data_IF_469391093671
#
_entry.id   IF_469391093671
#
_cell.length_a   1.000
_cell.length_b   1.000
_cell.length_c   1.000
_cell.angle_alpha   90.00
_cell.angle_beta   90.00
_cell.angle_gamma   90.00
#
_symmetry.space_group_name_H-M   'P 1'
#
loop_
_entity.id
_entity.type
_entity.pdbx_description
1 polymer ?
#
# COMPACT_ATOMS: atom_id res chain seq x y z
N UNK A 1 -59.96 -5.93 28.19
CA UNK A 1 -60.32 -4.88 27.93
C UNK A 1 -59.41 -3.77 27.95
N UNK A 2 -59.77 -2.72 26.98
CA UNK A 2 -58.88 -1.27 27.32
C UNK A 2 -57.49 -1.89 26.30
N UNK A 3 -57.23 -1.33 25.15
CA UNK A 3 -56.61 -0.33 24.23
C UNK A 3 -56.25 0.86 24.56
N UNK A 4 -55.31 1.35 23.48
CA UNK A 4 -54.69 2.62 23.24
C UNK A 4 -53.47 2.62 23.87
N UNK A 5 -52.23 3.08 22.95
CA UNK A 5 -51.29 3.60 22.47
C UNK A 5 -51.45 4.35 21.12
N UNK A 6 -50.97 5.71 21.25
CA UNK A 6 -51.15 6.77 20.40
C UNK A 6 -50.13 6.26 19.49
N UNK A 7 -50.02 7.58 18.01
CA UNK A 7 -49.21 7.46 16.83
C UNK A 7 -49.23 8.62 16.34
N UNK A 8 -48.17 9.37 15.68
CA UNK A 8 -48.33 10.74 14.88
C UNK A 8 -47.24 11.63 16.11
N UNK A 9 -46.13 12.54 15.38
CA UNK A 9 -45.90 12.71 14.33
C UNK A 9 -44.16 12.77 13.78
N UNK A 10 -44.13 12.78 12.83
CA UNK A 10 -42.84 13.70 12.47
C UNK A 10 -42.84 14.69 11.56
N UNK A 11 -42.20 15.99 11.70
CA UNK A 11 -42.41 17.06 11.12
C UNK A 11 -41.46 17.39 10.17
N UNK A 12 -40.93 17.25 9.02
CA UNK A 12 -40.24 17.83 8.11
C UNK A 12 -39.80 19.18 8.08
N UNK A 13 -39.20 19.90 8.29
CA UNK A 13 -39.25 21.26 7.72
C UNK A 13 -37.98 21.49 6.80
N UNK A 14 -38.46 21.79 5.42
CA UNK A 14 -37.42 22.52 4.54
C UNK A 14 -36.85 23.98 4.25
N UNK A 15 -35.86 24.55 4.28
CA UNK A 15 -35.99 25.89 3.76
C UNK A 15 -34.44 25.94 2.46
N UNK A 16 -34.73 26.86 1.90
CA UNK A 16 -34.27 26.69 1.03
C UNK A 16 -33.24 28.66 1.09
N UNK A 17 -32.17 28.76 0.04
CA UNK A 17 -31.56 29.80 -1.25
C UNK A 17 -30.38 29.95 -0.15
N UNK A 18 -29.54 31.09 -0.96
CA UNK A 18 -29.77 31.80 -1.89
C UNK A 18 -28.07 31.51 -2.71
N UNK A 19 -28.26 31.95 -4.33
CA UNK A 19 -27.11 31.70 -4.88
C UNK A 19 -26.73 33.15 -5.04
N UNK A 20 -25.53 33.38 -5.63
CA UNK A 20 -24.75 34.88 -5.73
C UNK A 20 -22.98 34.67 -6.60
N UNK A 21 -23.29 34.55 -8.05
CA UNK A 21 -22.15 34.62 -8.40
C UNK A 21 -21.87 36.07 -8.96
N UNK A 22 -20.03 36.59 -8.83
CA UNK A 22 -19.59 37.95 -9.11
C UNK A 22 -18.03 37.98 -9.20
N UNK A 23 -17.78 38.42 -10.47
CA UNK A 23 -16.80 38.68 -11.42
C UNK A 23 -15.43 40.18 -11.04
N UNK A 24 -14.28 39.98 -11.38
CA UNK A 24 -13.26 40.22 -11.95
C UNK A 24 -13.13 41.87 -11.48
N UNK A 25 -12.15 42.23 -11.01
CA UNK A 25 -10.84 43.55 -11.53
C UNK A 25 -9.48 43.06 -11.41
N UNK A 26 -8.76 43.11 -12.29
CA UNK A 26 -8.23 44.38 -13.08
C UNK A 26 -7.27 45.35 -12.00
N UNK A 27 -6.25 46.07 -11.92
CA UNK A 27 -5.07 45.74 -12.86
C UNK A 27 -3.66 46.31 -13.02
N UNK A 28 -2.47 46.74 -13.85
CA UNK A 28 -1.19 47.08 -13.68
C UNK A 28 -0.30 46.41 -13.61
N UNK A 29 0.77 46.39 -14.18
CA UNK A 29 1.92 46.84 -15.26
C UNK A 29 2.88 47.85 -13.91
N UNK A 30 3.89 48.20 -14.27
CA UNK A 30 5.06 47.78 -15.63
C UNK A 30 6.96 47.84 -14.63
N UNK A 31 8.17 48.14 -14.96
CA UNK A 31 8.63 47.62 -16.59
C UNK A 31 9.73 47.74 -16.44
N UNK A 32 10.84 46.64 -17.10
CA UNK A 32 12.24 47.00 -17.64
C UNK A 32 13.31 47.12 -16.16
N UNK A 33 14.53 47.28 -16.73
CA UNK A 33 15.73 47.16 -17.82
C UNK A 33 16.84 46.16 -17.45
N UNK A 34 18.02 46.58 -18.44
CA UNK A 34 18.87 45.64 -18.64
C UNK A 34 20.24 46.30 -18.12
N UNK A 35 21.54 45.21 -18.68
CA UNK A 35 22.73 45.23 -18.38
C UNK A 35 23.71 45.46 -17.57
N UNK A 36 24.93 45.31 -17.47
CA UNK A 36 25.91 44.72 -18.47
C UNK A 36 27.73 44.76 -17.48
N UNK A 37 28.27 44.23 -17.67
CA UNK A 37 30.02 43.84 -18.20
C UNK A 37 30.60 42.86 -17.30
N UNK A 38 31.55 41.91 -17.03
CA UNK A 38 32.63 42.16 -18.51
C UNK A 38 34.22 42.03 -18.16
N UNK A 39 34.92 41.06 -17.80
CA UNK A 39 36.32 40.96 -17.44
C UNK A 39 36.40 39.27 -18.24
N UNK A 40 37.57 39.05 -18.73
CA UNK A 40 38.84 38.56 -18.62
C UNK A 40 39.27 38.13 -17.80
N UNK A 41 40.63 37.37 -17.57
CA UNK A 41 40.89 36.28 -18.71
C UNK A 41 42.39 35.66 -18.11
N UNK A 42 41.86 34.39 -17.76
CA UNK A 42 43.34 33.58 -17.84
C UNK A 42 43.37 32.01 -19.30
N UNK A 43 44.18 31.83 -19.62
CA UNK A 43 44.49 30.43 -20.23
C UNK A 43 45.08 29.83 -19.42
N UNK A 44 44.92 28.18 -18.80
CA UNK A 44 45.29 27.12 -18.22
C UNK A 44 45.10 25.78 -19.18
N UNK A 45 46.36 24.73 -19.33
CA UNK A 45 46.66 24.31 -20.13
C UNK A 45 46.72 22.63 -19.28
N UNK A 46 45.74 21.58 -19.91
CA UNK A 46 46.25 20.51 -19.51
C UNK A 46 45.28 19.95 -19.74
N UNK A 47 45.83 18.27 -20.22
CA UNK A 47 44.82 16.79 -19.97
C UNK A 47 43.62 16.94 -20.75
N UNK A 48 43.69 16.17 -21.79
CA UNK A 48 43.03 14.96 -22.37
C UNK A 48 43.13 14.24 -21.12
N UNK A 49 42.07 13.94 -20.27
CA UNK A 49 41.90 12.35 -19.69
C UNK A 49 40.32 11.96 -20.48
N UNK A 50 40.58 10.99 -20.74
CA UNK A 50 39.21 10.10 -21.11
C UNK A 50 38.43 9.58 -19.61
N UNK A 51 37.67 10.57 -19.66
CA UNK A 51 36.51 10.61 -18.70
C UNK A 51 35.68 9.20 -19.04
N UNK A 52 36.16 8.15 -18.79
CA UNK A 52 35.23 6.75 -18.72
C UNK A 52 34.09 7.35 -17.83
N UNK A 53 33.15 7.56 -18.36
CA UNK A 53 31.88 7.65 -17.31
C UNK A 53 31.75 6.32 -16.45
N UNK A 54 32.13 5.91 -16.00
CA UNK A 54 31.87 4.82 -14.74
C UNK A 54 30.21 5.59 -14.17
N UNK A 55 29.41 5.47 -15.05
CA UNK A 55 27.80 5.36 -14.53
C UNK A 55 27.59 4.22 -13.01
N UNK A 56 28.48 4.57 -12.28
CA UNK A 56 27.55 4.05 -11.36
C UNK A 56 25.84 4.32 -11.09
N UNK A 57 25.22 3.58 -11.45
CA UNK A 57 23.92 3.98 -11.52
C UNK A 57 23.48 4.32 -9.90
N UNK A 58 23.33 5.69 -10.14
CA UNK A 58 23.12 6.26 -8.66
C UNK A 58 21.42 5.00 -8.61
N UNK A 59 22.05 4.02 -7.44
CA UNK A 59 20.38 3.15 -7.13
C UNK A 59 19.48 4.21 -6.56
N UNK A 60 18.58 4.51 -7.69
CA UNK A 60 17.01 5.65 -7.06
C UNK A 60 16.23 4.69 -5.78
N UNK A 61 16.70 4.93 -4.92
CA UNK A 61 16.07 4.90 -3.49
C UNK A 61 14.22 5.03 -3.89
N UNK A 62 13.63 3.64 -4.10
CA UNK A 62 12.46 4.04 -4.41
C UNK A 62 11.35 4.80 -4.00
N UNK A 63 10.82 5.70 -4.72
CA UNK A 63 9.77 6.88 -4.37
C UNK A 63 8.79 6.16 -3.46
N UNK A 64 8.90 7.02 -2.44
CA UNK A 64 7.81 5.99 -1.31
C UNK A 64 6.12 6.74 -2.60
N UNK A 65 5.49 5.42 -2.28
CA UNK A 65 4.20 6.24 -2.51
C UNK A 65 3.30 6.54 -1.75
N UNK A 66 2.26 7.85 -2.38
CA UNK A 66 1.78 8.56 -1.83
C UNK A 66 -0.27 8.33 -2.03
N UNK A 67 -0.21 7.39 -3.17
CA UNK A 67 -1.59 6.75 -3.10
C UNK A 67 -1.47 5.41 -3.66
N UNK A 68 -2.44 4.45 -3.95
CA UNK A 68 -2.58 3.11 -4.75
C UNK A 68 -2.22 3.54 -5.86
N UNK A 69 -1.57 2.81 -6.55
CA UNK A 69 -1.29 2.46 -7.41
C UNK A 69 -2.63 2.13 -8.61
N UNK A 70 -2.63 2.32 -9.96
CA UNK A 70 -3.58 2.01 -11.42
C UNK A 70 -3.34 0.53 -11.60
N UNK A 71 -2.36 0.11 -11.35
CA UNK A 71 -2.11 -1.30 -11.45
C UNK A 71 -2.22 -2.41 -10.04
N UNK A 72 -3.16 -3.00 -10.57
CA UNK A 72 -3.10 -4.33 -9.49
C UNK A 72 -1.73 -5.32 -9.14
N UNK A 73 -1.34 -5.33 -9.93
CA UNK A 73 0.12 -6.08 -9.51
C UNK A 73 1.56 -4.80 -9.73
N UNK A 74 1.64 -4.14 -9.13
CA UNK A 74 3.06 -2.93 -8.79
C UNK A 74 3.72 -3.41 -7.85
N UNK A 75 5.26 -3.97 -8.06
CA UNK A 75 6.15 -4.30 -7.56
C UNK A 75 6.88 -2.82 -6.83
N UNK A 76 6.73 -1.59 -7.69
CA UNK A 76 6.94 -0.62 -6.71
C UNK A 76 6.29 0.53 -5.58
N UNK A 77 4.99 -0.60 -6.17
CA UNK A 77 3.90 0.09 -5.08
C UNK A 77 3.08 -0.75 -4.57
N UNK A 78 3.61 -1.87 -3.36
CA UNK A 78 3.28 -3.02 -3.45
C UNK A 78 2.18 -2.48 -1.70
N UNK A 79 1.35 -1.36 -1.79
CA UNK A 79 0.40 -0.82 -0.88
C UNK A 79 -1.29 -1.22 -1.18
N UNK A 80 -1.70 -0.88 0.19
CA UNK A 80 -2.70 -0.74 0.62
C UNK A 80 -3.65 0.17 1.36
N UNK A 81 -5.03 0.60 2.14
CA UNK A 81 -4.92 1.68 2.76
C UNK A 81 -5.44 0.55 4.22
N UNK A 82 -4.96 1.21 5.11
CA UNK A 82 -5.61 0.10 6.67
C UNK A 82 -6.29 1.75 7.10
N UNK A 83 -7.93 1.54 7.63
CA UNK A 83 -8.28 3.00 8.35
C UNK A 83 -8.26 3.76 7.71
N UNK A 84 -8.01 3.74 6.22
CA UNK A 84 -7.44 5.38 5.16
C UNK A 84 -6.61 5.95 5.35
N UNK A 85 -5.27 5.01 5.87
CA UNK A 85 -3.88 5.77 5.90
C UNK A 85 -3.41 4.32 5.01
N UNK A 86 -2.39 5.25 3.98
CA UNK A 86 -1.76 4.18 3.44
C UNK A 86 -0.87 3.61 3.91
N UNK A 87 -0.86 2.08 3.66
CA UNK A 87 0.47 1.35 4.07
C UNK A 87 1.48 0.48 2.87
N UNK A 88 2.11 0.81 3.08
CA UNK A 88 3.08 -0.21 2.09
C UNK A 88 4.09 -0.97 2.38
N UNK A 89 4.14 -2.09 1.67
CA UNK A 89 5.25 -3.36 2.25
C UNK A 89 6.95 -2.87 1.64
N UNK A 90 8.18 -2.85 2.86
CA UNK A 90 9.16 -2.51 3.33
C UNK A 90 9.09 -1.27 3.35
N UNK A 91 7.88 -0.38 3.85
CA UNK A 91 8.12 0.73 4.20
C UNK A 91 6.84 1.29 5.50
N UNK A 92 5.96 0.61 5.55
CA UNK A 92 5.38 1.29 6.95
C UNK A 92 5.95 0.32 7.68
N UNK A 93 6.06 0.90 8.78
CA UNK A 93 6.14 0.43 10.56
C UNK A 93 4.91 -0.37 11.24
N UNK A 94 5.36 -1.20 12.30
CA UNK A 94 4.12 -1.23 13.13
C UNK A 94 3.77 -0.08 13.83
N UNK A 95 4.46 0.78 13.82
CA UNK A 95 3.66 2.44 14.77
C UNK A 95 2.50 3.03 13.82
N UNK A 96 2.97 2.90 12.45
CA UNK A 96 2.15 3.57 11.57
C UNK A 96 1.02 2.64 11.84
N UNK A 97 0.51 1.28 11.86
CA UNK A 97 -0.56 0.73 11.88
C UNK A 97 -1.17 1.07 13.40
N UNK A 98 -0.46 0.88 14.52
CA UNK A 98 -1.02 1.34 15.52
C UNK A 98 -1.36 2.71 15.63
N UNK A 99 -0.71 4.02 15.29
CA UNK A 99 -0.90 5.09 15.03
C UNK A 99 -2.47 4.73 13.98
N UNK A 100 -2.76 4.43 12.72
CA UNK A 100 -3.98 4.12 12.34
C UNK A 100 -4.86 2.81 13.17
N UNK A 101 -5.04 2.80 14.16
CA UNK A 101 -5.88 2.07 15.07
C UNK A 101 -5.61 0.42 15.30
N UNK A 102 -4.48 -0.08 14.74
CA UNK A 102 -4.63 -1.21 15.23
C UNK A 102 -3.85 -1.40 16.42
N UNK A 103 -5.05 -2.50 17.14
CA UNK A 103 -4.59 -3.18 19.22
C UNK A 103 -3.43 -3.25 18.97
N UNK A 104 -3.04 -2.90 19.98
CA UNK A 104 -1.24 -2.70 20.25
C UNK A 104 -1.51 -4.14 21.14
N UNK A 105 -0.36 -4.91 21.22
CA UNK A 105 0.06 -5.87 21.64
C UNK A 105 0.90 -5.82 23.22
N UNK A 106 0.59 -6.38 24.25
CA UNK A 106 1.68 -6.04 25.42
C UNK A 106 2.88 -6.55 24.69
N UNK A 107 4.10 -5.50 25.10
CA UNK A 107 5.67 -5.69 24.22
C UNK A 107 6.29 -4.81 23.03
N UNK A 108 5.08 -4.38 22.70
CA UNK A 108 5.64 -3.37 21.08
C UNK A 108 7.41 -2.50 21.77
N UNK A 109 7.42 -2.08 22.97
CA UNK A 109 8.93 -1.58 22.87
C UNK A 109 10.37 -2.26 22.82
N UNK A 110 10.22 -4.08 22.71
CA UNK A 110 11.19 -4.92 23.03
C UNK A 110 11.93 -4.27 21.66
N UNK A 111 13.45 -4.85 21.96
CA UNK A 111 14.31 -4.69 20.65
C UNK A 111 14.47 -6.33 20.40
N UNK A 112 13.92 -6.44 19.43
CA UNK A 112 13.83 -8.17 18.68
C UNK A 112 15.83 -8.01 18.01
N UNK A 113 16.79 -9.17 17.87
CA UNK A 113 17.79 -9.11 17.06
C UNK A 113 17.98 -9.97 16.41
N UNK A 114 17.11 -10.90 15.88
CA UNK A 114 16.61 -12.27 15.27
C UNK A 114 15.75 -12.04 14.48
N UNK A 115 15.31 -11.32 13.17
CA UNK A 115 13.86 -11.28 12.22
C UNK A 115 14.33 -11.07 11.12
N UNK A 116 15.12 -11.45 10.54
CA UNK A 116 14.81 -12.73 9.07
C UNK A 116 15.61 -12.03 7.83
N UNK A 117 16.45 -12.94 7.27
CA UNK A 117 16.51 -12.63 5.78
C UNK A 117 15.65 -14.08 5.36
N UNK A 118 14.62 -13.48 4.69
CA UNK A 118 14.08 -14.75 4.27
C UNK A 118 12.90 -15.01 4.61
N UNK A 119 11.80 -16.07 4.78
CA UNK A 119 10.34 -16.42 4.82
C UNK A 119 9.83 -15.93 5.98
N UNK A 120 9.29 -15.00 5.83
CA UNK A 120 8.27 -14.38 6.64
C UNK A 120 7.20 -15.51 7.07
N UNK A 121 7.10 -16.67 6.67
CA UNK A 121 6.11 -17.64 6.74
C UNK A 121 6.29 -18.68 7.84
N UNK A 122 7.77 -18.01 8.18
CA UNK A 122 8.61 -19.66 9.60
C UNK A 122 8.22 -18.88 10.67
N UNK A 123 8.07 -20.10 11.58
CA UNK A 123 7.75 -19.42 12.78
C UNK A 123 8.94 -18.81 13.36
N UNK A 124 8.59 -17.50 14.28
CA UNK A 124 9.42 -16.93 14.65
C UNK A 124 10.45 -15.69 14.17
N UNK A 125 9.63 -16.15 12.60
CA UNK A 125 11.02 -14.63 11.51
C UNK A 125 9.93 -13.24 11.62
N UNK A 126 8.94 -13.36 12.13
CA UNK A 126 8.53 -11.84 11.90
C UNK A 126 7.12 -11.86 12.95
N UNK A 127 6.86 -10.45 13.39
CA UNK A 127 5.74 -9.83 14.33
C UNK A 127 4.34 -10.05 13.63
N UNK A 128 3.85 -11.14 13.52
CA UNK A 128 2.48 -11.39 13.45
C UNK A 128 1.72 -10.57 14.35
N UNK A 129 0.07 -10.23 13.36
CA UNK A 129 -0.85 -9.14 13.69
C UNK A 129 -2.24 -10.08 12.81
N UNK A 130 -3.01 -10.44 13.73
CA UNK A 130 -4.36 -11.25 13.01
C UNK A 130 -5.56 -10.00 13.17
N UNK A 131 -5.62 -9.36 12.18
CA UNK A 131 -7.15 -8.42 12.04
C UNK A 131 -8.29 -9.42 12.04
N UNK A 132 -9.38 -9.47 12.23
CA UNK A 132 -10.61 -10.00 12.30
C UNK A 132 -11.05 -9.38 11.24
N UNK A 133 -11.67 -9.87 9.81
CA UNK A 133 -12.34 -8.94 9.32
C UNK A 133 -14.04 -9.36 9.42
N UNK A 134 -14.60 -9.07 10.62
CA UNK A 134 -15.63 -8.48 10.98
C UNK A 134 -16.74 -10.07 10.58
N UNK A 135 -15.67 -11.16 10.55
CA UNK A 135 -15.86 -12.89 10.60
C UNK A 135 -15.04 -13.70 11.26
N UNK A 136 -15.51 -14.73 12.26
CA UNK A 136 -14.71 -15.33 13.22
C UNK A 136 -13.73 -16.46 12.33
N UNK A 137 -14.29 -16.59 10.78
CA UNK A 137 -13.56 -17.43 10.31
C UNK A 137 -12.51 -16.55 8.81
N UNK A 138 -12.80 -14.88 8.97
CA UNK A 138 -12.28 -14.28 8.06
C UNK A 138 -11.38 -13.20 8.66
N UNK A 139 -9.87 -13.45 8.33
CA UNK A 139 -8.88 -12.52 8.65
C UNK A 139 -7.68 -12.25 7.63
N UNK A 140 -7.19 -11.39 7.89
CA UNK A 140 -5.99 -10.44 7.64
C UNK A 140 -4.95 -10.51 8.98
N UNK A 141 -3.73 -11.56 8.33
CA UNK A 141 -2.55 -11.65 9.07
C UNK A 141 -1.70 -10.32 8.43
N UNK A 142 -0.68 -9.28 9.23
CA UNK A 142 0.16 -8.08 8.86
C UNK A 142 1.24 -9.27 9.51
N UNK A 143 2.47 -8.82 9.07
CA UNK A 143 3.95 -9.74 9.60
C UNK A 143 4.82 -8.33 9.25
N UNK A 144 5.33 -8.33 10.29
CA UNK A 144 6.35 -7.16 10.83
C UNK A 144 7.95 -7.63 10.76
N UNK A 145 8.99 -7.69 9.84
CA UNK A 145 10.16 -8.25 9.83
C UNK A 145 11.22 -6.99 10.72
N UNK A 146 12.08 -7.80 10.85
CA UNK A 146 13.53 -6.53 10.98
C UNK A 146 14.38 -7.02 9.94
N UNK A 147 14.58 -5.50 9.10
CA UNK A 147 15.06 -6.03 7.85
C UNK A 147 17.11 -5.48 8.20
N UNK A 148 17.41 -5.87 9.54
CA UNK A 148 18.98 -5.40 9.50
C UNK A 148 19.54 -6.52 10.89
N UNK A 149 20.92 -6.36 9.90
CA UNK A 149 21.31 -7.34 11.12
C UNK A 149 21.47 -6.85 12.94
N UNK A 150 21.64 -5.74 12.74
CA UNK A 150 21.30 -5.33 14.56
C UNK A 150 19.96 -5.38 15.31
N UNK A 151 19.59 -5.69 16.13
CA UNK A 151 18.00 -5.45 16.64
C UNK A 151 17.09 -4.14 16.64
N UNK A 152 16.33 -4.06 16.25
CA UNK A 152 15.16 -2.86 15.90
C UNK A 152 13.88 -3.07 17.05
N UNK A 153 13.20 -1.94 17.64
CA UNK A 153 12.10 -1.95 18.69
C UNK A 153 11.17 -2.68 17.70
N UNK A 154 10.95 -3.36 18.20
CA UNK A 154 9.25 -3.84 17.67
C UNK A 154 8.62 -2.77 17.04
N UNK A 155 8.12 -1.88 17.41
CA UNK A 155 7.62 -0.65 17.05
C UNK A 155 8.00 -0.25 15.61
N UNK A 156 9.09 -0.14 15.65
CA UNK A 156 9.72 0.41 14.26
C UNK A 156 10.56 -1.01 13.41
N UNK A 157 9.79 -1.95 13.68
CA UNK A 157 9.21 -3.50 12.19
C UNK A 157 8.91 -3.13 11.53
N UNK A 158 9.34 -3.34 9.66
CA UNK A 158 8.16 -2.82 8.86
C UNK A 158 7.93 -3.75 8.08
N UNK A 159 6.77 -3.69 7.77
CA UNK A 159 5.69 -4.65 7.42
C UNK A 159 6.52 -5.31 5.82
N UNK A 160 6.66 -6.36 6.06
CA UNK A 160 7.16 -7.63 5.31
C UNK A 160 6.64 -8.53 4.17
N UNK A 161 5.28 -9.01 4.99
CA UNK A 161 4.11 -9.60 4.50
C UNK A 161 2.97 -9.45 4.79
N UNK A 162 1.63 -9.74 4.04
CA UNK A 162 0.73 -9.60 4.46
C UNK A 162 -0.43 -10.85 3.87
N UNK A 163 -1.29 -11.21 4.64
CA UNK A 163 -1.86 -12.71 3.60
C UNK A 163 -3.53 -12.11 4.54
N UNK A 164 -4.25 -11.66 3.19
CA UNK A 164 -5.75 -10.89 3.55
C UNK A 164 -6.83 -12.31 3.05
N UNK A 165 -7.66 -13.21 3.57
CA UNK A 165 -8.54 -13.89 3.52
C UNK A 165 -9.97 -13.77 4.08
N UNK A 166 -10.58 -12.96 2.39
CA UNK A 166 -11.78 -12.58 2.43
C UNK A 166 -12.68 -13.95 2.01
N UNK A 167 -12.12 -15.04 1.96
CA UNK A 167 -12.78 -16.40 1.57
C UNK A 167 -14.25 -16.67 2.17
N UNK A 168 -14.59 -16.48 3.43
CA UNK A 168 -15.43 -16.60 4.55
C UNK A 168 -16.48 -15.07 4.59
N UNK A 169 -15.98 -14.09 3.80
CA UNK A 169 -17.26 -12.98 3.90
C UNK A 169 -18.37 -12.81 2.84
N UNK A 170 -19.55 -12.19 2.73
CA UNK A 170 -20.57 -12.32 2.45
C UNK A 170 -20.15 -10.97 1.37
N UNK A 171 -19.89 -12.17 -0.17
CA UNK A 171 -19.75 -11.18 -1.59
C UNK A 171 -20.82 -10.71 -1.83
N UNK A 172 -22.05 -10.28 -1.26
CA UNK A 172 -23.03 -9.73 -2.34
C UNK A 172 -23.30 -8.04 -1.33
N UNK A 173 -23.05 -7.66 -0.64
CA UNK A 173 -23.41 -6.64 -0.04
C UNK A 173 -21.90 -5.62 -0.04
N UNK A 174 -20.85 -5.99 -0.57
CA UNK A 174 -19.83 -5.52 -1.24
C UNK A 174 -18.88 -4.51 0.18
N UNK A 175 -19.70 -4.71 1.36
CA UNK A 175 -18.58 -4.44 2.76
C UNK A 175 -17.56 -5.55 3.01
N UNK A 176 -16.38 -5.23 2.01
CA UNK A 176 -15.05 -5.87 2.40
C UNK A 176 -14.27 -4.95 3.61
N UNK A 177 -13.69 -5.73 4.80
CA UNK A 177 -13.80 -5.08 6.23
C UNK A 177 -12.82 -4.44 6.76
N UNK A 178 -13.47 -4.04 7.67
CA UNK A 178 -12.10 -3.58 9.24
C UNK A 178 -11.14 -2.59 8.74
N UNK A 179 -11.26 -1.75 7.53
CA UNK A 179 -10.76 -0.65 7.05
C UNK A 179 -9.87 -0.44 6.35
N UNK A 180 -9.60 -2.03 5.53
CA UNK A 180 -8.95 -2.76 4.71
C UNK A 180 -9.10 -1.91 3.22
N UNK A 181 -8.21 -1.17 2.25
CA UNK A 181 -8.68 -0.68 0.53
C UNK A 181 -7.83 -0.85 -0.36
N UNK A 182 -7.73 -1.94 -1.12
CA UNK A 182 -7.15 -2.42 -1.40
C UNK A 182 -6.69 -1.76 -3.00
N UNK A 183 -6.24 -1.72 -4.32
CA UNK A 183 -6.16 -1.22 -5.39
C UNK A 183 -6.49 -1.82 -6.65
N UNK A 184 -7.47 -2.77 -6.06
CA UNK A 184 -8.41 -3.28 -6.91
C UNK A 184 -10.05 -4.02 -6.61
N UNK A 185 -11.11 -3.88 -6.95
CA UNK A 185 -12.36 -4.16 -5.88
C UNK A 185 -12.81 -5.40 -5.58
N UNK A 186 -13.08 -5.73 -4.46
CA UNK A 186 -13.47 -6.97 -4.38
C UNK A 186 -14.21 -7.78 -4.78
N UNK A 187 -14.77 -7.65 -5.58
CA UNK A 187 -15.01 -8.47 -6.71
C UNK A 187 -15.13 -8.90 -8.00
N UNK A 188 -13.06 -8.18 -7.79
CA UNK A 188 -11.95 -8.73 -9.29
C UNK A 188 -12.33 -10.15 -9.82
N UNK A 189 -12.36 -10.12 -10.96
CA UNK A 189 -12.00 -11.33 -11.81
C UNK A 189 -10.90 -11.66 -12.11
N UNK A 190 -10.74 -12.86 -12.53
CA UNK A 190 -9.31 -13.06 -13.14
C UNK A 190 -8.91 -12.96 -13.99
N UNK A 191 -10.11 -12.34 -15.46
CA UNK A 191 -9.88 -11.63 -16.19
C UNK A 191 -10.06 -10.24 -16.42
N UNK A 192 -10.55 -9.34 -15.78
CA UNK A 192 -10.11 -8.36 -15.36
C UNK A 192 -8.85 -8.14 -14.46
N UNK A 193 -8.17 -8.91 -13.52
CA UNK A 193 -6.65 -9.25 -13.00
C UNK A 193 -5.58 -9.27 -14.25
N UNK A 194 -6.45 -9.84 -15.52
CA UNK A 194 -5.27 -10.36 -16.46
C UNK A 194 -5.12 -9.12 -17.67
N UNK A 195 -6.42 -8.50 -17.71
CA UNK A 195 -6.48 -7.50 -18.53
C UNK A 195 -5.66 -6.16 -17.63
N UNK A 196 -5.53 -5.80 -16.52
CA UNK A 196 -5.20 -4.94 -15.59
C UNK A 196 -3.87 -4.85 -15.53
N UNK A 197 -3.03 -6.36 -15.80
CA UNK A 197 -1.65 -6.65 -14.84
C UNK A 197 -0.80 -7.40 -15.91
N UNK A 198 -1.62 -8.03 -16.74
CA UNK A 198 -1.25 -9.39 -17.61
C UNK A 198 -1.55 -10.74 -17.26
N UNK A 199 -0.58 -11.68 -17.70
CA UNK A 199 -0.15 -13.03 -17.55
C UNK A 199 0.32 -12.98 -16.18
N UNK A 200 -0.09 -14.59 -14.81
CA UNK A 200 0.72 -14.40 -13.73
C UNK A 200 1.95 -15.13 -14.62
N UNK A 201 2.64 -15.18 -13.80
CA UNK A 201 4.67 -15.54 -13.71
C UNK A 201 4.26 -17.26 -14.01
N UNK A 202 3.39 -17.55 -12.92
CA UNK A 202 2.45 -19.16 -13.11
C UNK A 202 1.41 -19.06 -12.29
N UNK A 203 0.34 -20.32 -12.29
CA UNK A 203 -0.64 -20.69 -11.63
C UNK A 203 -0.44 -22.15 -10.70
N UNK A 204 -0.71 -21.72 -9.95
CA UNK A 204 -0.87 -22.97 -8.55
C UNK A 204 -1.81 -23.27 -7.81
N UNK A 205 -2.22 -24.55 -7.98
CA UNK A 205 -3.43 -25.27 -7.45
C UNK A 205 -4.28 -24.79 -8.53
N UNK A 206 -5.92 -24.91 -8.80
CA UNK A 206 -6.71 -24.64 -9.44
C UNK A 206 -7.17 -23.17 -9.56
N UNK A 207 -6.82 -22.29 -8.70
CA UNK A 207 -7.29 -20.81 -8.09
C UNK A 207 -6.39 -19.62 -8.08
N UNK A 208 -4.79 -20.16 -7.80
CA UNK A 208 -4.02 -19.09 -7.17
C UNK A 208 -2.75 -18.53 -8.30
N UNK A 209 -3.15 -17.61 -8.70
CA UNK A 209 -2.13 -16.99 -9.53
C UNK A 209 -1.45 -16.15 -9.26
N UNK A 210 -0.09 -16.05 -9.51
CA UNK A 210 0.99 -16.08 -8.87
C UNK A 210 1.87 -14.97 -9.87
N UNK A 211 1.96 -13.35 -9.32
CA UNK A 211 3.10 -12.61 -9.69
C UNK A 211 4.33 -12.98 -9.09
N UNK A 212 5.47 -12.92 -9.57
CA UNK A 212 6.91 -12.72 -8.98
C UNK A 212 7.45 -12.40 -9.95
N UNK A 213 8.62 -11.62 -9.29
CA UNK A 213 10.22 -11.39 -9.28
C UNK A 213 11.03 -10.88 -8.51
N UNK A 214 12.69 -10.99 -8.92
CA UNK A 214 13.92 -11.13 -8.16
C UNK A 214 13.41 -10.05 -7.70
N UNK A 215 13.70 -9.58 -6.17
CA UNK A 215 14.01 -8.60 -4.91
C UNK A 215 15.21 -8.26 -5.57
N UNK A 216 15.08 -6.50 -5.52
CA UNK A 216 15.78 -6.05 -5.36
C UNK A 216 17.03 -5.44 -4.35
N UNK A 217 16.19 -5.47 -3.35
CA UNK A 217 16.91 -5.03 -1.73
C UNK A 217 17.12 -6.38 -1.12
N UNK A 218 16.92 -7.71 -1.26
CA UNK A 218 17.05 -8.59 -0.74
C UNK A 218 17.68 -10.09 -1.81
N UNK A 219 19.38 -10.13 -1.97
CA UNK A 219 19.88 -11.01 -2.44
C UNK A 219 19.41 -12.44 -2.84
N UNK A 220 19.23 -12.90 -4.45
CA UNK A 220 18.74 -14.07 -4.04
C UNK A 220 16.98 -14.32 -3.52
N UNK A 221 16.61 -13.29 -3.32
CA UNK A 221 14.82 -13.76 -2.94
C UNK A 221 13.97 -13.13 -3.95
N UNK A 222 12.86 -13.65 -3.86
CA UNK A 222 11.84 -13.16 -4.62
C UNK A 222 10.38 -12.62 -3.61
N UNK A 223 10.24 -11.47 -4.37
CA UNK A 223 9.59 -10.31 -4.26
C UNK A 223 7.67 -11.12 -4.83
N UNK A 224 6.45 -10.97 -4.70
CA UNK A 224 5.46 -11.88 -4.74
C UNK A 224 3.87 -11.22 -4.43
N UNK A 225 3.15 -10.97 -5.41
CA UNK A 225 1.84 -10.52 -5.31
C UNK A 225 1.24 -12.13 -5.49
N UNK A 226 0.06 -12.32 -5.04
CA UNK A 226 -0.85 -13.83 -4.99
C UNK A 226 -2.12 -13.47 -5.02
N UNK A 227 -2.73 -13.58 -6.14
CA UNK A 227 -4.36 -13.28 -6.19
C UNK A 227 -4.90 -15.01 -6.06
N UNK A 228 -6.24 -15.21 -5.26
CA UNK A 228 -6.57 -16.46 -4.76
C UNK A 228 -8.56 -15.97 -5.57
N UNK A 229 -8.93 -16.84 -5.88
CA UNK A 229 -9.88 -16.83 -6.91
C UNK A 229 -11.21 -18.02 -6.55
N UNK A 230 -12.35 -18.09 -6.25
CA UNK A 230 -13.14 -18.70 -5.92
C UNK A 230 -14.00 -19.62 -7.56
N UNK A 231 -12.86 -20.79 -7.80
CA UNK A 231 -13.23 -21.30 -8.77
C UNK A 231 -14.73 -22.38 -8.75
N UNK A 232 -15.30 -22.08 -7.38
CA UNK A 232 -16.86 -23.10 -7.47
C UNK A 232 -17.72 -21.91 -7.54
N UNK A 233 -17.49 -20.51 -8.07
CA UNK A 233 -18.88 -19.79 -8.38
C UNK A 233 -18.67 -19.20 -9.28
N UNK A 234 -18.03 -17.79 -9.30
CA UNK A 234 -17.98 -16.57 -10.08
C UNK A 234 -16.44 -16.03 -10.88
N UNK A 235 -15.49 -16.94 -10.08
CA UNK A 235 -14.17 -16.51 -10.12
C UNK A 235 -13.54 -15.01 -9.98
N UNK A 236 -14.38 -14.96 -8.52
CA UNK A 236 -14.10 -13.23 -7.59
C UNK A 236 -12.85 -13.71 -7.28
N UNK A 237 -12.09 -12.85 -6.67
CA UNK A 237 -11.23 -13.11 -5.75
C UNK A 237 -11.96 -13.24 -4.19
N UNK A 238 -10.68 -14.25 -3.31
CA UNK A 238 -11.62 -14.41 -1.99
C UNK A 238 -10.06 -13.93 -1.23
N UNK A 239 -9.06 -13.97 -1.62
CA UNK A 239 -7.59 -13.41 -0.93
C UNK A 239 -6.74 -12.80 -1.94
N UNK A 240 -5.86 -12.27 -0.96
CA UNK A 240 -4.69 -11.86 -1.74
C UNK A 240 -3.46 -11.95 -0.53
N UNK A 241 -2.51 -12.12 -1.31
CA UNK A 241 -0.82 -12.84 -0.59
C UNK A 241 0.20 -11.60 -1.26
N UNK A 242 0.58 -10.51 -0.62
CA UNK A 242 1.72 -9.56 -0.52
C UNK A 242 3.23 -9.89 0.01
N UNK A 243 3.87 -9.99 -0.47
CA UNK A 243 5.56 -10.55 0.41
C UNK A 243 6.37 -9.88 0.01
N UNK A 244 7.09 -9.04 0.39
CA UNK A 244 8.31 -7.95 -0.04
C UNK A 244 10.03 -8.82 0.25
N UNK A 245 9.84 -10.07 1.38
CA UNK A 245 10.87 -10.91 1.37
C UNK A 245 10.49 -12.04 1.67
N UNK A 246 11.21 -13.20 0.95
CA UNK A 246 10.68 -14.18 0.92
C UNK A 246 11.75 -15.89 0.89
#
# INVERSE_FOLDING_TARGET
MKKQFIAAALIAALVLTACGESKTSEKTSEKATEATTTAEATEAKEAETEATETATEAVTEAAVPTELSDKYVDFNNMSFKYNGHLMTLGVSTLQDFLDAGLEPKDNYDKVWKESFHGSPHEAGCAIEYTVSLGNSEAYCNLYFCNLKEEGTPMKDCVLCYISYDGSKLDKKNGEYCNGFEFAFPYNLTADELTANSGEPTYKKGENGFFYTETSTVFTDEERSIVFSFDNNNDWTIIGVNMTWTS
#
